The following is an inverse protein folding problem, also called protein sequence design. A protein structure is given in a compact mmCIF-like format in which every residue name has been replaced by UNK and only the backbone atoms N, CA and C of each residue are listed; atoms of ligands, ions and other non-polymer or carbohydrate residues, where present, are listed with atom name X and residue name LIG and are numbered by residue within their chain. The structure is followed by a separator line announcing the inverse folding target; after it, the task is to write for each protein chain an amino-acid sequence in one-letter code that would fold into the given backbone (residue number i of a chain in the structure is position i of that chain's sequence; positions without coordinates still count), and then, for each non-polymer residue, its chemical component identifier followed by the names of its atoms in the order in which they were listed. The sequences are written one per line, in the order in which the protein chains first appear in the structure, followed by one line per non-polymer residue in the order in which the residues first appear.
data_IF_190280773953
#
_entry.id   IF_190280773953
#
_cell.length_a   1.000
_cell.length_b   1.000
_cell.length_c   1.000
_cell.angle_alpha   90.00
_cell.angle_beta   90.00
_cell.angle_gamma   90.00
#
_symmetry.space_group_name_H-M   'P 1'
#
loop_
_entity.id
_entity.type
_entity.pdbx_description
1 polymer ?
#
# COMPACT_ATOMS: atom_id res chain seq x y z
N UNK A 1 17.23 20.76 8.76
CA UNK A 1 16.13 20.06 7.50
C UNK A 1 15.38 19.07 8.51
N UNK A 2 13.93 19.17 8.27
CA UNK A 2 13.00 17.79 8.67
C UNK A 2 13.85 16.42 8.16
N UNK A 3 13.62 15.38 8.38
CA UNK A 3 13.33 14.39 7.85
C UNK A 3 12.79 13.92 6.46
N UNK A 4 13.17 13.30 5.64
CA UNK A 4 12.01 13.06 4.62
C UNK A 4 10.99 12.38 5.08
N UNK A 5 9.90 12.29 4.91
CA UNK A 5 8.64 11.76 5.26
C UNK A 5 9.03 10.12 5.00
N UNK A 6 8.63 9.39 5.39
CA UNK A 6 8.81 8.16 5.00
C UNK A 6 8.05 7.35 4.21
N UNK A 7 8.34 6.64 3.14
CA UNK A 7 7.23 5.62 2.42
C UNK A 7 6.80 4.54 3.31
N UNK A 8 5.28 4.41 3.51
CA UNK A 8 5.38 2.80 3.35
C UNK A 8 4.44 2.26 2.26
N UNK A 9 4.81 0.89 2.61
CA UNK A 9 4.45 -0.29 1.88
C UNK A 9 3.56 -1.17 1.90
N UNK A 10 2.53 -1.16 1.54
CA UNK A 10 1.49 -2.45 1.93
C UNK A 10 1.76 -3.82 0.79
N UNK A 11 1.52 -4.75 1.62
CA UNK A 11 1.77 -6.19 1.11
C UNK A 11 2.79 -6.71 0.92
N UNK A 12 3.66 -6.24 2.30
CA UNK A 12 4.99 -6.69 2.11
C UNK A 12 5.22 -7.72 2.33
N UNK A 13 4.05 -8.58 2.74
CA UNK A 13 3.88 -10.13 3.44
C UNK A 13 3.77 -10.77 2.05
N UNK A 14 3.69 -10.30 1.05
CA UNK A 14 3.07 -11.36 0.07
C UNK A 14 4.35 -11.55 -1.51
N UNK A 15 4.45 -11.57 -2.36
CA UNK A 15 4.82 -11.66 -3.60
C UNK A 15 6.13 -10.42 -3.97
N UNK A 16 4.59 -9.48 -4.12
CA UNK A 16 4.85 -8.09 -5.33
C UNK A 16 5.27 -7.38 -4.47
N UNK A 17 5.08 -6.99 -2.89
CA UNK A 17 5.08 -6.13 -2.13
C UNK A 17 6.46 -6.49 -0.97
N UNK A 18 7.40 -7.75 -1.74
CA UNK A 18 8.69 -8.63 -1.00
C UNK A 18 9.58 -8.57 -1.89
N UNK A 19 9.03 -8.24 -3.45
CA UNK A 19 10.47 -7.78 -4.46
C UNK A 19 10.08 -6.25 -4.10
N UNK A 20 8.78 -5.37 -3.83
CA UNK A 20 9.39 -4.02 -4.29
C UNK A 20 10.40 -3.36 -3.21
N UNK A 21 10.13 -4.12 -1.75
CA UNK A 21 10.75 -3.85 -0.72
C UNK A 21 12.10 -4.04 -0.94
N UNK A 22 12.86 -5.00 -1.26
CA UNK A 22 13.85 -5.91 -1.49
C UNK A 22 14.65 -4.72 -2.81
N UNK A 23 13.74 -4.28 -3.67
CA UNK A 23 14.62 -3.77 -4.47
C UNK A 23 15.04 -1.88 -4.28
N UNK A 24 13.69 -1.27 -3.39
CA UNK A 24 13.76 -0.23 -2.60
C UNK A 24 15.15 -0.22 -1.90
N UNK A 25 15.44 -1.56 -0.58
CA UNK A 25 16.71 -1.39 -0.31
C UNK A 25 17.94 -1.48 -0.72
N UNK A 26 18.01 -2.68 -2.37
CA UNK A 26 19.27 -3.06 -2.77
C UNK A 26 19.53 -2.74 -3.99
N UNK A 27 18.63 -2.18 -4.53
CA UNK A 27 18.82 -1.38 -5.70
C UNK A 27 18.71 -0.26 -5.56
N UNK A 28 17.90 0.56 -4.82
CA UNK A 28 18.02 1.90 -5.18
C UNK A 28 18.41 2.42 -4.01
N UNK A 29 19.12 1.38 -2.51
CA UNK A 29 20.02 1.90 -1.78
C UNK A 29 19.13 3.25 -0.82
N UNK A 30 17.83 2.73 -0.76
CA UNK A 30 17.19 4.11 -0.03
C UNK A 30 17.19 3.35 1.65
N UNK A 31 17.49 4.52 2.64
CA UNK A 31 17.69 4.26 4.15
C UNK A 31 16.53 3.63 4.84
N UNK A 32 16.70 2.36 5.16
CA UNK A 32 15.96 1.07 5.67
C UNK A 32 15.05 2.13 6.62
N UNK A 33 15.62 2.88 7.25
CA UNK A 33 14.51 3.83 8.36
C UNK A 33 13.48 4.57 7.72
N UNK A 34 13.58 4.81 6.31
CA UNK A 34 12.75 5.74 5.58
C UNK A 34 11.79 5.03 5.28
N UNK A 35 11.68 3.70 5.12
CA UNK A 35 10.65 2.93 4.84
C UNK A 35 9.90 2.11 6.42
N UNK A 36 8.56 2.17 5.76
CA UNK A 36 8.02 1.32 6.80
C UNK A 36 7.24 -0.05 5.78
N UNK A 37 7.34 -0.88 6.46
CA UNK A 37 7.28 -2.30 6.02
C UNK A 37 5.66 -2.34 6.86
N UNK A 38 4.85 -2.95 5.82
CA UNK A 38 3.32 -3.10 6.70
C UNK A 38 2.97 -4.68 6.66
N UNK A 39 2.32 -5.30 7.72
CA UNK A 39 1.29 -6.64 7.56
C UNK A 39 0.08 -6.93 8.22
N UNK A 40 -0.82 -8.05 8.26
CA UNK A 40 -1.67 -7.93 8.82
C UNK A 40 -1.63 -8.84 10.33
N UNK A 41 -0.39 -9.07 9.92
CA UNK A 41 0.04 -9.91 11.29
C UNK A 41 1.32 -9.47 12.41
N UNK A 42 1.58 -8.34 12.98
CA UNK A 42 2.51 -8.31 14.38
C UNK A 42 3.84 -9.66 14.09
N UNK A 43 3.27 -10.74 13.98
CA UNK A 43 4.52 -11.30 14.00
C UNK A 43 5.95 -11.12 12.88
N UNK A 44 5.08 -10.64 11.51
CA UNK A 44 6.27 -10.89 10.23
C UNK A 44 7.51 -8.79 11.47
N UNK A 45 6.90 -8.40 12.52
CA UNK A 45 7.72 -7.35 12.86
C UNK A 45 9.44 -7.64 12.69
N UNK A 46 9.66 -8.72 13.46
CA UNK A 46 11.23 -8.80 13.79
C UNK A 46 11.59 -9.13 12.77
N UNK A 47 10.84 -9.50 11.69
CA UNK A 47 11.94 -9.80 9.88
C UNK A 47 12.40 -8.37 9.28
N UNK A 48 11.46 -7.18 9.29
CA UNK A 48 11.47 -6.16 9.07
C UNK A 48 12.20 -5.02 10.23
N UNK A 49 11.99 -4.96 11.01
CA UNK A 49 13.07 -4.58 12.20
C UNK A 49 14.32 -5.12 12.30
N UNK A 50 15.03 -6.65 11.69
CA UNK A 50 15.90 -7.11 11.63
C UNK A 50 16.71 -6.44 10.33
N UNK A 51 16.28 -5.60 9.71
CA UNK A 51 16.44 -5.30 8.25
C UNK A 51 17.05 -3.71 8.81
N UNK A 52 16.59 -3.06 9.73
CA UNK A 52 16.24 -1.67 10.06
C UNK A 52 15.27 -0.85 9.37
N UNK A 53 14.21 -1.68 8.91
CA UNK A 53 12.84 -1.00 8.69
C UNK A 53 11.89 -1.05 9.34
N UNK A 54 11.44 0.37 9.40
CA UNK A 54 10.01 0.26 10.34
C UNK A 54 9.23 -0.82 10.07
N UNK A 55 7.96 -1.28 11.23
CA UNK A 55 7.00 -2.00 10.71
C UNK A 55 5.76 -1.47 11.80
N UNK A 56 4.86 -1.43 10.79
CA UNK A 56 3.24 -1.43 11.15
C UNK A 56 2.71 -2.08 10.59
N UNK A 57 1.56 -2.78 11.64
CA UNK A 57 0.26 -3.57 11.54
C UNK A 57 -1.01 -2.53 10.49
N UNK A 58 -0.99 -3.09 9.63
CA UNK A 58 -2.43 -2.43 8.38
C UNK A 58 -2.61 -3.58 8.14
N UNK A 59 -4.14 -3.55 8.28
CA UNK A 59 -5.19 -4.64 7.59
C UNK A 59 -6.54 -3.82 6.73
N UNK A 60 -6.12 -3.88 5.74
CA UNK A 60 -7.49 -3.19 4.87
C UNK A 60 -8.75 -3.64 5.46
N UNK A 61 -9.25 -4.45 5.82
CA UNK A 61 -10.36 -5.01 6.40
C UNK A 61 -10.35 -4.48 8.05
N UNK A 62 -9.71 -4.05 8.60
CA UNK A 62 -9.89 -3.47 9.55
C UNK A 62 -9.34 -2.02 9.55
N UNK A 63 -10.29 -0.76 9.57
CA UNK A 63 -9.99 0.17 8.91
C UNK A 63 -9.40 1.13 10.60
N UNK A 64 -9.80 0.23 12.09
CA UNK A 64 -9.00 1.06 13.11
C UNK A 64 -7.28 0.62 13.26
N UNK A 65 -6.75 0.14 11.57
CA UNK A 65 -5.77 -0.12 12.05
C UNK A 65 -4.20 1.10 10.68
N UNK A 66 -5.12 1.54 10.00
CA UNK A 66 -5.15 2.51 9.14
C UNK A 66 -4.76 4.01 9.43
N UNK A 67 -5.38 4.35 10.11
CA UNK A 67 -4.79 5.82 11.10
C UNK A 67 -3.61 5.83 11.44
N UNK A 68 -3.10 4.96 13.18
CA UNK A 68 -1.69 4.48 12.74
C UNK A 68 -1.07 4.36 11.74
N UNK A 69 -1.45 3.56 11.13
CA UNK A 69 -0.07 2.84 9.80
C UNK A 69 -0.14 3.86 9.47
N UNK A 70 -0.55 4.89 9.13
CA UNK A 70 -0.98 6.22 7.92
C UNK A 70 -0.06 7.55 8.74
N UNK A 71 0.05 7.60 9.96
CA UNK A 71 0.35 8.62 10.57
C UNK A 71 1.95 8.95 10.39
N UNK A 72 2.08 10.46 9.81
CA UNK A 72 3.52 11.00 9.64
C UNK A 72 3.69 10.66 7.75
N UNK A 73 3.20 9.47 7.32
CA UNK A 73 3.31 9.16 6.19
C UNK A 73 3.59 9.96 5.27
N UNK A 74 4.49 10.12 4.40
CA UNK A 74 5.06 11.27 3.07
C UNK A 74 4.25 10.55 1.63
N UNK A 75 4.78 8.93 1.47
CA UNK A 75 4.09 8.28 0.43
C UNK A 75 3.69 7.35 0.76
N UNK A 76 2.77 6.78 0.43
CA UNK A 76 1.91 4.81 0.23
C UNK A 76 2.22 4.54 -0.78
N UNK A 77 2.97 3.95 -1.33
CA UNK A 77 3.35 2.69 -2.21
C UNK A 77 2.06 1.70 -1.61
N UNK A 78 0.97 1.64 -2.40
CA UNK A 78 -0.37 0.69 -2.49
C UNK A 78 0.01 -0.10 -3.42
N UNK A 79 0.34 -1.68 -2.34
CA UNK A 79 -0.64 -2.56 -3.30
C UNK A 79 -1.52 -3.05 -3.17
N UNK A 80 -1.98 -3.54 -4.59
CA UNK A 80 -3.85 -3.80 -4.03
C UNK A 80 -3.69 -4.90 -3.27
N UNK A 81 -5.01 -4.86 -2.56
CA UNK A 81 -5.46 -5.72 -1.86
C UNK A 81 -5.48 -7.51 -2.36
N UNK A 82 -5.34 -8.62 -2.24
CA UNK A 82 -5.34 -9.78 -2.41
C UNK A 82 -6.62 -10.81 -2.74
N UNK A 83 -7.57 -9.72 -2.14
CA UNK A 83 -9.33 -10.23 -2.13
C UNK A 83 -9.76 -10.44 -3.48
N UNK A 84 -10.41 -11.31 -3.98
CA UNK A 84 -10.74 -12.09 -4.89
C UNK A 84 -12.06 -11.15 -5.18
N UNK A 85 -13.35 -11.03 -4.46
CA UNK A 85 -14.65 -9.90 -4.07
C UNK A 85 -14.14 -8.75 -4.59
N UNK A 86 -14.78 -8.20 -5.48
CA UNK A 86 -14.31 -7.10 -6.18
C UNK A 86 -14.96 -5.87 -5.35
N UNK A 87 -16.49 -6.34 -4.74
CA UNK A 87 -17.03 -5.47 -4.16
C UNK A 87 -16.37 -5.33 -2.77
N UNK A 88 -15.45 -5.67 -1.83
CA UNK A 88 -15.36 -6.41 -0.79
C UNK A 88 -13.39 -5.66 -0.94
N UNK A 89 -12.82 -5.79 -2.24
CA UNK A 89 -11.95 -5.58 -2.65
C UNK A 89 -11.82 -3.56 -2.62
N UNK A 90 -13.13 -3.42 -3.53
CA UNK A 90 -12.98 -2.34 -3.27
C UNK A 90 -13.67 -1.40 -2.07
N UNK A 91 -14.38 -1.94 -1.28
CA UNK A 91 -14.05 -1.40 -0.40
C UNK A 91 -13.31 -1.15 0.66
N UNK A 92 -12.24 -2.16 0.83
CA UNK A 92 -10.75 -2.69 1.38
C UNK A 92 -10.06 -1.03 0.93
N UNK A 93 -9.84 -1.19 -0.58
CA UNK A 93 -9.01 0.02 -1.18
C UNK A 93 -9.66 1.40 -0.83
N UNK A 94 -10.76 1.32 -0.84
CA UNK A 94 -11.77 2.94 0.06
C UNK A 94 -11.05 3.22 1.31
N UNK A 95 -11.57 1.76 2.05
CA UNK A 95 -10.37 2.70 3.41
C UNK A 95 -9.44 3.16 3.40
N UNK A 96 -8.67 2.23 2.92
CA UNK A 96 -7.08 2.79 2.90
C UNK A 96 -6.88 3.96 2.35
N UNK A 97 -7.63 4.18 1.12
CA UNK A 97 -7.51 5.80 0.50
C UNK A 97 -8.49 6.90 1.65
N UNK A 98 -9.87 6.74 2.33
CA UNK A 98 -10.02 7.77 3.28
C UNK A 98 -8.79 7.70 3.74
N UNK A 99 -8.69 7.05 4.86
CA UNK A 99 -7.25 6.79 5.88
C UNK A 99 -6.39 7.45 4.86
N UNK A 100 -5.49 7.28 4.21
CA UNK A 100 -4.64 8.51 3.82
C UNK A 100 -5.21 9.83 3.66
N UNK A 101 -5.85 10.36 2.75
CA UNK A 101 -6.28 11.46 3.13
C UNK A 101 -6.74 11.79 4.34
N UNK A 102 -7.37 11.40 5.54
CA UNK A 102 -7.12 11.85 6.27
C UNK A 102 -6.15 11.88 7.49
N UNK A 103 -5.32 11.16 7.38
CA UNK A 103 -3.61 11.06 7.28
C UNK A 103 -2.77 12.29 6.61
N UNK A 104 -3.38 12.89 5.75
CA UNK A 104 -2.36 13.94 5.05
C UNK A 104 -1.28 13.30 4.09
N UNK A 105 -1.53 12.02 3.71
CA UNK A 105 -0.43 11.57 2.96
C UNK A 105 -0.20 12.13 1.62
N UNK A 106 0.75 12.88 0.95
CA UNK A 106 1.40 13.91 0.49
C UNK A 106 1.18 13.08 -1.03
N UNK A 107 1.30 11.77 -1.27
CA UNK A 107 1.43 11.15 -2.62
C UNK A 107 1.41 9.68 -2.08
N UNK A 108 0.29 8.92 -3.53
CA UNK A 108 -0.36 7.74 -3.06
C UNK A 108 0.53 6.81 -4.70
N UNK A 109 1.13 5.81 -4.78
CA UNK A 109 2.10 5.37 -6.18
C UNK A 109 0.89 4.11 -5.89
N UNK A 110 -0.43 3.58 -6.87
CA UNK A 110 -0.86 2.95 -6.80
C UNK A 110 -0.40 1.44 -7.59
N UNK A 111 -0.41 0.64 -7.46
CA UNK A 111 0.18 -0.40 -8.28
C UNK A 111 -1.05 -1.73 -8.48
N UNK A 112 -1.60 -0.77 -10.01
CA UNK A 112 -2.81 -0.98 -10.71
C UNK A 112 -2.28 -2.63 -12.06
N UNK A 113 -2.88 -3.10 -12.78
CA UNK A 113 -2.52 -3.80 -13.80
C UNK A 113 -3.03 -3.14 -15.19
N UNK A 114 -1.23 -3.70 -15.94
CA UNK A 114 -1.34 -3.02 -16.80
C UNK A 114 -2.19 -2.55 -18.58
N UNK A 115 -3.68 -3.38 -18.07
CA UNK A 115 -4.71 -2.67 -19.44
C UNK A 115 -6.21 -2.83 -18.76
N UNK A 116 -6.78 -1.92 -18.66
CA UNK A 116 -7.76 -2.52 -18.55
C UNK A 116 -9.39 -2.11 -19.76
N UNK A 117 -8.58 -2.76 -20.90
CA UNK A 117 -9.74 -2.60 -21.99
C UNK A 117 -9.33 -1.24 -22.30
N UNK A 118 -9.77 -1.12 -24.11
CA UNK A 118 -9.25 0.50 -25.10
C UNK A 118 -10.24 1.09 -24.30
N UNK A 119 -11.50 1.16 -23.45
CA UNK A 119 -12.39 2.29 -23.25
C UNK A 119 -12.16 2.09 -21.60
N UNK A 120 -11.06 1.44 -20.75
CA UNK A 120 -11.53 1.20 -19.59
C UNK A 120 -12.47 0.20 -19.09
N UNK A 121 -13.00 -0.27 -20.00
CA UNK A 121 -14.11 -1.64 -19.93
C UNK A 121 -13.69 -3.10 -20.02
N UNK A 122 -13.13 -3.31 -19.39
CA UNK A 122 -12.38 -4.89 -19.09
C UNK A 122 -13.56 -5.18 -18.00
N UNK A 123 -14.80 -6.26 -18.71
CA UNK A 123 -15.49 -6.97 -17.96
C UNK A 123 -14.57 -8.26 -16.97
N UNK A 124 -13.55 -8.35 -17.07
CA UNK A 124 -12.52 -8.98 -16.12
C UNK A 124 -12.67 -8.43 -14.68
N UNK A 125 -13.22 -8.99 -13.48
CA UNK A 125 -13.79 -8.50 -12.44
C UNK A 125 -12.66 -8.10 -11.69
N UNK A 126 -11.51 -9.25 -11.40
CA UNK A 126 -10.32 -7.85 -10.62
C UNK A 126 -10.14 -6.79 -11.20
N UNK A 127 -9.84 -6.83 -12.72
CA UNK A 127 -9.64 -5.79 -13.41
C UNK A 127 -10.54 -4.26 -13.04
N UNK A 128 -11.88 -4.67 -13.06
CA UNK A 128 -12.75 -3.62 -12.35
C UNK A 128 -12.30 -3.20 -10.88
N UNK A 129 -11.77 -4.04 -10.15
CA UNK A 129 -11.65 -3.07 -9.14
C UNK A 129 -10.36 -2.10 -9.20
N UNK A 130 -9.48 -2.71 -9.93
CA UNK A 130 -8.12 -1.87 -10.09
C UNK A 130 -8.65 -0.60 -10.92
N UNK A 131 -9.61 -0.34 -11.71
CA UNK A 131 -10.58 0.75 -12.39
C UNK A 131 -10.95 1.53 -11.53
N UNK A 132 -11.98 1.09 -10.75
CA UNK A 132 -12.60 1.51 -9.50
C UNK A 132 -11.41 2.49 -8.90
N UNK A 133 -10.36 1.80 -8.51
CA UNK A 133 -9.27 2.06 -7.33
C UNK A 133 -8.70 3.60 -8.04
N UNK A 134 -8.29 3.16 -9.25
CA UNK A 134 -8.03 4.57 -10.23
C UNK A 134 -8.49 5.70 -10.22
N UNK A 135 -9.98 5.29 -10.42
CA UNK A 135 -10.86 6.61 -10.26
C UNK A 135 -10.73 7.33 -9.39
N UNK A 136 -10.74 6.44 -8.10
CA UNK A 136 -10.89 6.86 -6.77
C UNK A 136 -9.71 8.02 -6.19
N UNK A 137 -8.52 7.63 -6.39
CA UNK A 137 -7.01 8.18 -6.64
C UNK A 137 -7.54 9.35 -7.27
N UNK A 138 -7.98 9.64 -8.19
CA UNK A 138 -7.98 10.60 -9.41
C UNK A 138 -8.69 11.63 -8.62
N UNK A 139 -10.07 11.12 -7.93
CA UNK A 139 -11.05 12.52 -7.06
C UNK A 139 -10.69 13.07 -5.84
#
# INVERSE_FOLDING_TARGET
MSPPSPILLTGTAGGLGTTILHHLLHTHNLEPASIIATSRSRSNRPKYESQGVQFRELDFARPETLGPALEGVGLLLFVSSSEWDTSKRNREHGNVIDAAVRAGVKAVWYVSLAFGGWGNDSEVTFMEAHLWTEERLRT
#
